data_IF_734716054513
#
_entry.id   IF_734716054513
#
_cell.length_a   1.000
_cell.length_b   1.000
_cell.length_c   1.000
_cell.angle_alpha   90.00
_cell.angle_beta   90.00
_cell.angle_gamma   90.00
#
_symmetry.space_group_name_H-M   'P 1'
#
loop_
_entity.id
_entity.type
_entity.pdbx_description
1 polymer ?
2 non-polymer ?
3 non-polymer ?
4 non-polymer ?
5 water ?
#
# COMPACT_ATOMS: atom_id res chain seq x y z
N UNK A 1 0.55 30.83 1.30
CA UNK A 1 1.40 30.82 0.05
C UNK A 1 1.09 29.55 -0.75
N UNK A 2 1.11 29.62 -2.10
CA UNK A 2 1.15 28.43 -2.98
C UNK A 2 2.47 28.38 -3.76
N UNK A 3 3.53 28.93 -3.19
CA UNK A 3 4.81 29.20 -3.89
C UNK A 3 5.28 28.00 -4.70
N UNK A 4 5.50 26.85 -4.07
CA UNK A 4 6.23 25.79 -4.79
C UNK A 4 5.30 25.06 -5.75
N UNK A 5 4.07 24.77 -5.32
CA UNK A 5 3.16 24.02 -6.22
C UNK A 5 2.70 24.93 -7.37
N UNK A 6 2.74 26.26 -7.23
CA UNK A 6 2.29 27.16 -8.34
C UNK A 6 3.19 26.98 -9.56
N UNK A 7 4.41 26.51 -9.35
CA UNK A 7 5.37 26.32 -10.45
C UNK A 7 5.14 25.01 -11.20
N UNK A 8 4.25 24.11 -10.73
CA UNK A 8 4.03 22.81 -11.45
C UNK A 8 2.53 22.62 -11.78
N UNK A 9 1.62 23.45 -11.27
CA UNK A 9 0.17 23.16 -11.44
C UNK A 9 -0.42 23.93 -12.60
N UNK A 10 -1.26 23.24 -13.40
CA UNK A 10 -2.10 23.90 -14.38
C UNK A 10 -3.37 24.47 -13.74
N UNK A 11 -4.31 24.97 -14.56
CA UNK A 11 -5.60 25.45 -14.01
C UNK A 11 -6.45 24.24 -13.62
N UNK A 12 -7.64 24.51 -13.09
CA UNK A 12 -8.67 23.49 -12.71
C UNK A 12 -8.34 22.76 -11.40
N UNK A 13 -7.29 23.15 -10.66
CA UNK A 13 -7.02 22.52 -9.34
C UNK A 13 -6.74 23.61 -8.33
N UNK A 14 -7.03 23.31 -7.07
CA UNK A 14 -6.67 24.16 -5.93
C UNK A 14 -5.58 23.43 -5.16
N UNK A 15 -4.75 24.17 -4.43
CA UNK A 15 -3.65 23.59 -3.64
C UNK A 15 -3.46 24.36 -2.35
N UNK A 16 -2.80 23.71 -1.40
CA UNK A 16 -2.22 24.37 -0.22
C UNK A 16 -0.95 23.64 0.15
N UNK A 17 -0.02 24.37 0.77
CA UNK A 17 1.27 23.78 1.17
C UNK A 17 1.75 24.52 2.41
N UNK A 18 2.58 23.80 3.17
CA UNK A 18 3.34 24.40 4.30
C UNK A 18 4.73 23.77 4.34
N UNK A 19 5.66 24.34 5.13
CA UNK A 19 7.08 23.86 5.12
C UNK A 19 7.44 23.33 6.51
N UNK A 20 6.49 23.33 7.43
CA UNK A 20 6.75 22.85 8.80
C UNK A 20 5.47 22.18 9.31
N UNK A 21 5.48 21.72 10.55
CA UNK A 21 4.26 21.23 11.21
C UNK A 21 3.82 22.32 12.17
N UNK A 22 2.75 23.08 11.85
CA UNK A 22 2.19 24.02 12.81
C UNK A 22 1.85 23.27 14.10
N UNK A 23 2.30 23.78 15.26
CA UNK A 23 2.12 23.06 16.52
C UNK A 23 0.65 22.91 16.92
N UNK A 24 0.33 21.75 17.53
CA UNK A 24 -0.99 21.48 18.12
C UNK A 24 -2.10 21.31 17.10
N UNK A 25 -1.79 21.01 15.83
CA UNK A 25 -2.83 20.56 14.86
C UNK A 25 -3.31 19.18 15.31
N UNK A 26 -4.55 18.81 14.97
CA UNK A 26 -5.15 17.51 15.36
C UNK A 26 -5.75 16.84 14.14
N UNK A 27 -5.75 15.50 14.04
CA UNK A 27 -6.53 14.84 12.99
C UNK A 27 -8.01 15.09 13.33
N UNK A 28 -8.92 14.90 12.37
CA UNK A 28 -10.35 14.79 12.69
C UNK A 28 -10.57 13.49 13.43
N UNK A 29 -11.59 13.41 14.30
CA UNK A 29 -11.85 12.18 15.05
C UNK A 29 -11.88 10.93 14.17
N UNK A 30 -12.52 10.99 12.98
CA UNK A 30 -12.66 9.84 12.06
C UNK A 30 -11.29 9.32 11.61
N UNK A 31 -10.29 10.18 11.60
CA UNK A 31 -8.92 9.87 11.09
C UNK A 31 -8.05 9.22 12.19
N UNK A 32 -8.48 9.29 13.44
CA UNK A 32 -7.62 8.88 14.59
C UNK A 32 -7.15 7.42 14.46
N UNK A 33 -7.99 6.45 14.00
CA UNK A 33 -7.50 5.06 13.88
C UNK A 33 -6.34 4.88 12.90
N UNK A 34 -6.16 5.79 11.94
CA UNK A 34 -5.12 5.63 10.89
C UNK A 34 -3.73 5.89 11.51
N UNK A 35 -3.69 6.69 12.59
CA UNK A 35 -2.40 7.13 13.19
C UNK A 35 -2.31 6.79 14.67
N UNK A 36 -3.22 5.98 15.21
CA UNK A 36 -3.22 5.61 16.66
C UNK A 36 -1.90 4.92 17.06
N UNK A 37 -1.27 4.17 16.19
CA UNK A 37 -0.09 3.35 16.53
C UNK A 37 1.15 3.87 15.84
N UNK A 38 1.07 5.06 15.24
CA UNK A 38 2.14 5.59 14.36
C UNK A 38 3.24 6.23 15.22
N UNK A 39 4.46 6.27 14.69
CA UNK A 39 5.58 7.06 15.26
C UNK A 39 5.26 8.53 15.03
N UNK A 40 5.78 9.41 15.88
CA UNK A 40 5.33 10.82 15.91
C UNK A 40 5.64 11.48 14.55
N UNK A 41 6.70 11.09 13.86
CA UNK A 41 6.99 11.83 12.62
C UNK A 41 6.00 11.43 11.51
N UNK A 42 5.46 10.22 11.59
CA UNK A 42 4.38 9.78 10.67
C UNK A 42 3.11 10.53 11.06
N UNK A 43 2.78 10.58 12.32
CA UNK A 43 1.60 11.35 12.76
C UNK A 43 1.68 12.77 12.21
N UNK A 44 2.80 13.45 12.47
CA UNK A 44 2.95 14.87 12.08
C UNK A 44 2.60 15.05 10.59
N UNK A 45 3.27 14.34 9.69
CA UNK A 45 3.08 14.58 8.24
C UNK A 45 1.64 14.24 7.85
N UNK A 46 1.03 13.22 8.47
CA UNK A 46 -0.38 12.80 8.17
C UNK A 46 -1.35 13.93 8.50
N UNK A 47 -1.15 14.50 9.69
CA UNK A 47 -2.04 15.55 10.24
C UNK A 47 -1.84 16.84 9.43
N UNK A 48 -0.60 17.25 9.26
CA UNK A 48 -0.32 18.56 8.61
C UNK A 48 -0.79 18.48 7.15
N UNK A 49 -0.58 17.37 6.46
CA UNK A 49 -0.99 17.30 5.02
C UNK A 49 -2.51 17.34 4.89
N UNK A 50 -3.25 16.90 5.90
CA UNK A 50 -4.72 16.93 5.84
C UNK A 50 -5.23 18.30 6.20
N UNK A 51 -4.51 19.04 7.05
CA UNK A 51 -4.79 20.48 7.24
C UNK A 51 -4.65 21.18 5.88
N UNK A 52 -3.62 20.88 5.10
CA UNK A 52 -3.40 21.47 3.76
C UNK A 52 -4.56 20.98 2.87
N UNK A 53 -4.96 19.73 2.97
CA UNK A 53 -5.99 19.20 2.04
C UNK A 53 -7.32 19.89 2.33
N UNK A 54 -7.64 20.12 3.61
CA UNK A 54 -8.96 20.75 3.95
C UNK A 54 -8.93 22.21 3.51
N UNK A 55 -7.79 22.89 3.56
CA UNK A 55 -7.69 24.27 3.03
C UNK A 55 -7.97 24.23 1.51
N UNK A 56 -7.33 23.32 0.81
CA UNK A 56 -7.47 23.23 -0.65
C UNK A 56 -8.92 22.86 -1.03
N UNK A 57 -9.53 21.93 -0.32
CA UNK A 57 -10.96 21.55 -0.52
C UNK A 57 -11.83 22.81 -0.35
N UNK A 58 -11.55 23.60 0.67
CA UNK A 58 -12.28 24.85 0.93
C UNK A 58 -12.20 25.81 -0.24
N UNK A 59 -11.04 25.91 -0.91
CA UNK A 59 -10.88 26.76 -2.12
C UNK A 59 -11.76 26.20 -3.26
N UNK A 60 -12.10 24.92 -3.23
CA UNK A 60 -13.03 24.29 -4.23
C UNK A 60 -14.48 24.50 -3.83
N UNK A 61 -14.75 24.96 -2.64
CA UNK A 61 -16.14 25.04 -2.16
C UNK A 61 -16.54 23.79 -1.42
N UNK A 62 -15.59 22.97 -1.01
CA UNK A 62 -15.90 21.69 -0.31
C UNK A 62 -15.53 21.85 1.17
N UNK A 63 -16.48 21.52 2.03
CA UNK A 63 -16.32 21.67 3.47
C UNK A 63 -15.34 20.66 4.04
N UNK A 64 -14.86 20.87 5.29
CA UNK A 64 -13.84 20.01 5.87
C UNK A 64 -14.46 18.63 6.12
N UNK A 65 -13.77 17.63 5.62
CA UNK A 65 -14.18 16.22 5.67
C UNK A 65 -12.96 15.44 6.11
N UNK A 66 -13.15 14.28 6.75
CA UNK A 66 -12.06 13.34 6.97
C UNK A 66 -11.51 12.90 5.60
N UNK A 67 -10.22 12.70 5.53
CA UNK A 67 -9.56 12.06 4.35
C UNK A 67 -8.93 10.74 4.82
N UNK A 68 -9.64 9.65 4.56
CA UNK A 68 -9.21 8.31 5.00
C UNK A 68 -8.30 7.72 3.93
N UNK A 69 -7.88 6.48 4.14
CA UNK A 69 -6.99 5.77 3.21
C UNK A 69 -7.66 4.47 2.78
N UNK A 70 -7.46 4.09 1.52
CA UNK A 70 -8.05 2.86 0.96
C UNK A 70 -6.98 1.97 0.37
N UNK A 71 -7.31 1.37 -0.75
CA UNK A 71 -6.42 0.41 -1.46
C UNK A 71 -5.00 0.95 -1.54
N UNK A 72 -4.07 0.15 -1.04
CA UNK A 72 -2.61 0.44 -1.08
C UNK A 72 -2.32 1.84 -0.56
N UNK A 73 -3.16 2.38 0.35
CA UNK A 73 -2.89 3.65 1.03
C UNK A 73 -3.46 4.86 0.31
N UNK A 74 -4.19 4.69 -0.80
CA UNK A 74 -4.66 5.83 -1.61
C UNK A 74 -5.61 6.68 -0.77
N UNK A 75 -5.54 8.02 -0.89
CA UNK A 75 -6.46 8.88 -0.16
C UNK A 75 -7.87 8.70 -0.68
N UNK A 76 -8.86 8.84 0.22
CA UNK A 76 -10.29 8.67 -0.08
C UNK A 76 -10.92 10.06 -0.06
N UNK A 77 -11.22 10.61 -1.24
CA UNK A 77 -11.77 11.97 -1.39
C UNK A 77 -13.29 11.94 -1.29
N UNK A 78 -13.90 13.10 -1.00
CA UNK A 78 -15.36 13.22 -1.01
C UNK A 78 -15.89 13.12 -2.45
N UNK A 79 -17.15 12.74 -2.56
CA UNK A 79 -17.81 12.51 -3.88
C UNK A 79 -17.54 13.76 -4.75
N UNK A 80 -17.11 13.55 -5.99
CA UNK A 80 -16.94 14.66 -6.94
C UNK A 80 -15.56 15.33 -6.86
N UNK A 81 -14.64 14.81 -6.04
CA UNK A 81 -13.27 15.37 -5.89
C UNK A 81 -12.24 14.29 -6.18
N UNK A 82 -11.17 14.70 -6.87
CA UNK A 82 -9.92 13.89 -7.00
C UNK A 82 -8.77 14.74 -6.43
N UNK A 83 -7.65 14.12 -6.12
CA UNK A 83 -6.57 14.86 -5.44
C UNK A 83 -5.36 14.02 -5.16
N UNK A 84 -4.33 14.68 -4.62
CA UNK A 84 -3.09 13.99 -4.26
C UNK A 84 -2.44 14.71 -3.08
N UNK A 85 -1.73 13.94 -2.27
CA UNK A 85 -1.06 14.45 -1.05
C UNK A 85 0.42 14.14 -1.16
N UNK A 86 1.25 14.96 -0.53
CA UNK A 86 2.67 14.67 -0.45
C UNK A 86 3.23 15.29 0.82
N UNK A 87 4.24 14.63 1.34
CA UNK A 87 5.02 15.16 2.47
C UNK A 87 6.42 14.58 2.44
N UNK A 88 7.39 15.45 2.72
CA UNK A 88 8.79 15.05 2.91
C UNK A 88 9.39 16.04 3.90
N UNK A 89 10.64 15.85 4.22
CA UNK A 89 11.31 16.81 5.11
C UNK A 89 11.11 18.21 4.54
N UNK A 90 10.44 19.08 5.29
CA UNK A 90 10.31 20.51 4.97
C UNK A 90 9.16 20.81 4.03
N UNK A 91 8.21 19.89 3.85
CA UNK A 91 7.11 20.11 2.88
C UNK A 91 5.93 19.21 3.15
N UNK A 92 4.78 19.85 3.16
CA UNK A 92 3.48 19.17 3.06
C UNK A 92 2.68 19.88 1.98
N UNK A 93 2.00 19.13 1.14
CA UNK A 93 1.19 19.79 0.10
C UNK A 93 0.04 18.92 -0.35
N UNK A 94 -1.07 19.56 -0.71
CA UNK A 94 -2.33 18.94 -1.19
C UNK A 94 -2.81 19.67 -2.43
N UNK A 95 -3.32 18.89 -3.39
CA UNK A 95 -3.91 19.41 -4.64
C UNK A 95 -5.21 18.68 -4.89
N UNK A 96 -6.26 19.42 -5.14
CA UNK A 96 -7.57 18.81 -5.41
C UNK A 96 -8.17 19.43 -6.66
N UNK A 97 -9.09 18.68 -7.26
CA UNK A 97 -9.89 19.17 -8.39
C UNK A 97 -11.25 18.49 -8.44
N UNK A 98 -12.16 19.06 -9.22
CA UNK A 98 -13.51 18.43 -9.40
C UNK A 98 -13.38 17.32 -10.43
N UNK A 99 -13.95 16.14 -10.15
CA UNK A 99 -13.87 14.95 -11.03
C UNK A 99 -14.64 15.19 -12.33
N UNK A 100 -15.52 16.18 -12.39
CA UNK A 100 -16.20 16.57 -13.64
C UNK A 100 -15.16 16.98 -14.67
N UNK A 101 -14.09 17.66 -14.28
CA UNK A 101 -13.09 18.09 -15.30
C UNK A 101 -11.73 17.44 -15.06
N UNK A 102 -11.44 16.94 -13.87
CA UNK A 102 -10.10 16.36 -13.59
C UNK A 102 -10.29 14.86 -13.31
N UNK A 103 -9.58 14.02 -14.06
CA UNK A 103 -9.67 12.55 -13.96
C UNK A 103 -8.77 12.03 -12.84
N UNK A 104 -7.54 12.54 -12.77
CA UNK A 104 -6.57 12.09 -11.74
C UNK A 104 -5.59 13.22 -11.46
N UNK A 105 -5.08 13.25 -10.23
CA UNK A 105 -3.97 14.13 -9.80
C UNK A 105 -2.93 13.23 -9.16
N UNK A 106 -1.66 13.37 -9.52
CA UNK A 106 -0.57 12.87 -8.69
C UNK A 106 0.45 13.95 -8.45
N UNK A 107 0.84 14.15 -7.21
CA UNK A 107 1.94 15.12 -6.89
C UNK A 107 2.98 14.43 -6.03
N UNK A 108 4.21 14.92 -6.08
CA UNK A 108 5.20 14.47 -5.10
C UNK A 108 6.20 15.57 -4.81
N UNK A 109 6.66 15.60 -3.57
CA UNK A 109 7.76 16.44 -3.08
C UNK A 109 8.88 15.53 -2.56
N UNK A 110 10.12 15.94 -2.78
CA UNK A 110 11.38 15.29 -2.33
C UNK A 110 12.31 16.41 -1.90
N UNK A 111 13.18 16.16 -0.89
CA UNK A 111 14.29 17.06 -0.63
C UNK A 111 15.24 16.98 -1.82
N UNK A 112 15.77 18.13 -2.25
CA UNK A 112 16.65 18.19 -3.44
C UNK A 112 18.07 17.79 -2.99
N UNK A 113 18.23 16.50 -2.73
CA UNK A 113 19.47 15.86 -2.21
C UNK A 113 19.80 14.71 -3.16
N UNK A 114 21.07 14.32 -3.24
CA UNK A 114 21.46 13.10 -3.98
C UNK A 114 20.69 11.91 -3.40
N UNK A 115 20.33 10.94 -4.26
CA UNK A 115 19.74 9.67 -3.77
C UNK A 115 20.79 8.91 -2.97
N UNK A 116 20.37 8.14 -1.95
CA UNK A 116 21.31 7.21 -1.29
C UNK A 116 21.93 6.24 -2.30
N UNK A 117 23.12 5.72 -2.00
CA UNK A 117 23.81 4.73 -2.85
C UNK A 117 22.86 3.60 -3.25
N UNK A 118 22.92 3.19 -4.52
CA UNK A 118 22.18 2.02 -5.02
C UNK A 118 20.75 2.35 -5.44
N UNK A 119 20.17 3.43 -4.95
CA UNK A 119 18.74 3.77 -5.22
C UNK A 119 18.57 4.08 -6.70
N UNK A 120 19.46 4.88 -7.31
CA UNK A 120 19.30 5.28 -8.73
C UNK A 120 19.15 4.02 -9.59
N UNK A 121 20.05 3.06 -9.40
CA UNK A 121 20.05 1.81 -10.21
C UNK A 121 18.72 1.06 -10.04
N UNK A 122 18.15 1.08 -8.84
CA UNK A 122 16.90 0.37 -8.48
C UNK A 122 15.66 1.08 -9.07
N UNK A 123 15.73 2.37 -9.41
CA UNK A 123 14.50 3.11 -9.86
C UNK A 123 14.57 3.47 -11.33
N UNK A 124 15.63 3.12 -12.07
CA UNK A 124 15.81 3.59 -13.47
C UNK A 124 15.82 2.46 -14.49
N UNK A 125 15.31 2.74 -15.67
CA UNK A 125 15.65 1.96 -16.87
C UNK A 125 17.05 2.37 -17.31
N UNK A 126 17.76 1.50 -18.04
CA UNK A 126 19.05 1.88 -18.61
C UNK A 126 18.97 3.23 -19.34
N UNK A 127 17.94 3.38 -20.16
CA UNK A 127 17.76 4.59 -21.01
C UNK A 127 17.64 5.84 -20.14
N UNK A 128 16.92 5.76 -19.01
CA UNK A 128 16.81 6.92 -18.07
C UNK A 128 18.20 7.27 -17.53
N UNK A 129 19.03 6.29 -17.15
CA UNK A 129 20.41 6.62 -16.66
C UNK A 129 21.15 7.42 -17.73
N UNK A 130 21.04 7.04 -19.01
CA UNK A 130 21.73 7.72 -20.14
C UNK A 130 21.15 9.13 -20.29
N UNK A 131 19.82 9.23 -20.25
CA UNK A 131 19.13 10.54 -20.41
C UNK A 131 19.57 11.49 -19.29
N UNK A 132 19.62 11.03 -18.05
CA UNK A 132 19.89 11.94 -16.91
C UNK A 132 21.30 12.52 -17.07
N UNK A 133 22.25 11.73 -17.59
CA UNK A 133 23.65 12.16 -17.77
C UNK A 133 23.73 13.31 -18.79
N UNK A 134 22.75 13.43 -19.67
CA UNK A 134 22.71 14.48 -20.71
C UNK A 134 21.93 15.71 -20.29
N UNK A 135 21.25 15.68 -19.14
CA UNK A 135 20.39 16.84 -18.75
C UNK A 135 21.27 17.95 -18.17
N UNK A 136 20.92 19.24 -18.47
CA UNK A 136 21.74 20.37 -18.03
C UNK A 136 21.50 20.77 -16.57
N UNK A 137 22.50 21.43 -15.97
CA UNK A 137 22.42 22.21 -14.72
C UNK A 137 22.89 21.44 -13.50
N UNK A 138 23.23 22.15 -12.44
CA UNK A 138 23.65 21.58 -11.13
C UNK A 138 22.34 21.20 -10.41
N UNK A 139 21.70 20.14 -10.87
CA UNK A 139 20.48 19.58 -10.22
C UNK A 139 20.76 18.13 -9.85
N UNK A 140 20.09 17.65 -8.82
CA UNK A 140 20.07 16.21 -8.46
C UNK A 140 19.06 15.53 -9.40
N UNK A 141 19.47 15.23 -10.62
CA UNK A 141 18.54 14.63 -11.61
C UNK A 141 18.02 13.26 -11.12
N UNK A 142 18.85 12.51 -10.40
CA UNK A 142 18.46 11.20 -9.81
C UNK A 142 17.20 11.41 -8.94
N UNK A 143 17.27 12.38 -8.05
CA UNK A 143 16.17 12.71 -7.10
C UNK A 143 14.93 13.23 -7.84
N UNK A 144 15.12 14.08 -8.84
CA UNK A 144 14.01 14.67 -9.61
C UNK A 144 13.28 13.53 -10.33
N UNK A 145 14.03 12.63 -10.97
CA UNK A 145 13.46 11.42 -11.61
C UNK A 145 12.68 10.59 -10.58
N UNK A 146 13.23 10.41 -9.38
CA UNK A 146 12.58 9.64 -8.29
C UNK A 146 11.25 10.33 -7.95
N UNK A 147 11.28 11.65 -7.85
CA UNK A 147 10.10 12.45 -7.42
C UNK A 147 8.99 12.25 -8.47
N UNK A 148 9.36 12.28 -9.73
CA UNK A 148 8.42 12.16 -10.87
C UNK A 148 7.84 10.73 -10.94
N UNK A 149 8.67 9.72 -10.65
CA UNK A 149 8.18 8.31 -10.58
C UNK A 149 7.08 8.22 -9.49
N UNK A 150 7.31 8.85 -8.35
CA UNK A 150 6.37 8.80 -7.21
C UNK A 150 5.06 9.50 -7.58
N UNK A 151 5.11 10.67 -8.23
CA UNK A 151 3.90 11.38 -8.63
C UNK A 151 3.17 10.50 -9.67
N UNK A 152 3.91 9.85 -10.58
CA UNK A 152 3.36 8.99 -11.63
C UNK A 152 2.54 7.86 -11.00
N UNK A 153 3.09 7.18 -10.02
CA UNK A 153 2.39 6.10 -9.29
C UNK A 153 1.08 6.64 -8.68
N UNK A 154 1.16 7.79 -8.03
CA UNK A 154 -0.03 8.36 -7.32
C UNK A 154 -1.12 8.73 -8.36
N UNK A 155 -0.79 9.20 -9.55
CA UNK A 155 -1.82 9.55 -10.57
C UNK A 155 -2.39 8.28 -11.21
N UNK A 156 -1.54 7.28 -11.44
CA UNK A 156 -1.87 5.99 -12.08
C UNK A 156 -2.79 5.14 -11.19
N UNK A 157 -2.39 4.94 -9.96
CA UNK A 157 -2.99 3.87 -9.12
C UNK A 157 -4.51 4.05 -8.99
N UNK A 158 -5.06 5.26 -8.67
CA UNK A 158 -6.50 5.35 -8.46
C UNK A 158 -7.32 5.05 -9.73
N UNK A 159 -6.66 5.06 -10.89
CA UNK A 159 -7.34 4.81 -12.20
C UNK A 159 -7.23 3.35 -12.63
N UNK A 160 -6.39 2.55 -11.99
CA UNK A 160 -6.08 1.20 -12.45
C UNK A 160 -6.23 0.19 -11.32
N UNK A 161 -5.80 0.53 -10.09
CA UNK A 161 -5.65 -0.41 -8.96
C UNK A 161 -4.74 -1.56 -9.37
N UNK A 162 -3.67 -1.24 -10.06
CA UNK A 162 -2.61 -2.18 -10.45
C UNK A 162 -1.27 -1.57 -10.08
N UNK A 163 -0.32 -2.40 -9.67
CA UNK A 163 1.08 -2.00 -9.46
C UNK A 163 1.63 -1.30 -10.72
N UNK A 164 2.44 -0.29 -10.48
CA UNK A 164 3.29 0.32 -11.52
C UNK A 164 4.71 0.39 -10.93
N UNK A 165 5.60 -0.43 -11.46
CA UNK A 165 6.99 -0.47 -10.97
C UNK A 165 7.80 0.68 -11.54
N UNK A 166 8.99 0.86 -11.00
CA UNK A 166 10.01 1.81 -11.48
C UNK A 166 10.36 1.49 -12.94
N UNK A 167 10.40 0.21 -13.32
CA UNK A 167 10.78 -0.23 -14.68
C UNK A 167 9.56 -0.19 -15.59
N UNK A 168 8.38 0.24 -15.11
CA UNK A 168 7.12 0.16 -15.91
C UNK A 168 6.74 1.50 -16.54
N UNK A 169 7.52 2.56 -16.31
CA UNK A 169 7.27 3.87 -16.93
C UNK A 169 8.63 4.49 -17.27
N UNK A 170 8.72 4.98 -18.49
CA UNK A 170 9.91 5.72 -18.98
C UNK A 170 9.60 7.22 -18.86
N UNK A 171 10.27 7.88 -17.92
CA UNK A 171 10.11 9.34 -17.69
C UNK A 171 11.21 10.07 -18.46
N UNK A 172 10.81 11.03 -19.29
CA UNK A 172 11.70 11.97 -20.04
C UNK A 172 11.38 13.41 -19.65
N UNK A 173 12.42 14.22 -19.45
CA UNK A 173 12.33 15.60 -18.93
C UNK A 173 12.62 16.59 -20.05
N UNK A 174 11.93 17.71 -20.01
CA UNK A 174 12.29 18.94 -20.75
C UNK A 174 12.64 20.00 -19.73
N UNK A 175 13.54 20.91 -20.09
CA UNK A 175 14.04 21.92 -19.14
C UNK A 175 13.71 23.29 -19.73
N UNK A 176 13.02 24.13 -18.97
CA UNK A 176 12.68 25.52 -19.36
C UNK A 176 13.95 26.36 -19.37
N UNK A 177 13.84 27.59 -19.88
CA UNK A 177 14.95 28.56 -19.88
C UNK A 177 15.55 28.80 -18.52
N UNK A 178 14.77 28.87 -17.43
CA UNK A 178 15.29 29.07 -16.05
C UNK A 178 16.33 28.01 -15.71
N UNK A 179 16.18 26.81 -16.25
CA UNK A 179 17.00 25.65 -15.88
C UNK A 179 16.52 25.00 -14.59
N UNK A 180 15.44 25.47 -13.96
CA UNK A 180 15.04 24.96 -12.62
C UNK A 180 13.60 24.44 -12.60
N UNK A 181 12.96 24.33 -13.76
CA UNK A 181 11.60 23.79 -13.92
C UNK A 181 11.41 23.35 -15.36
N UNK A 182 10.38 22.56 -15.60
CA UNK A 182 10.00 22.15 -16.95
C UNK A 182 8.93 21.10 -16.90
N UNK A 183 8.80 20.36 -17.98
CA UNK A 183 7.77 19.33 -18.17
C UNK A 183 8.44 17.94 -18.07
N UNK A 184 7.61 16.93 -17.87
CA UNK A 184 8.02 15.52 -18.06
C UNK A 184 6.86 14.74 -18.66
N UNK A 185 7.23 13.68 -19.40
CA UNK A 185 6.27 12.66 -19.86
C UNK A 185 6.67 11.32 -19.24
N UNK A 186 5.69 10.64 -18.63
CA UNK A 186 5.80 9.25 -18.15
C UNK A 186 5.10 8.36 -19.18
N UNK A 187 5.86 7.63 -19.99
CA UNK A 187 5.34 6.70 -20.99
C UNK A 187 5.18 5.34 -20.31
N UNK A 188 3.97 4.81 -20.31
CA UNK A 188 3.65 3.56 -19.58
C UNK A 188 4.09 2.40 -20.46
N UNK A 189 4.79 1.43 -19.89
CA UNK A 189 5.41 0.32 -20.66
C UNK A 189 4.63 -0.96 -20.41
N UNK A 190 3.61 -0.94 -19.56
CA UNK A 190 2.80 -2.15 -19.27
C UNK A 190 1.39 -1.92 -19.81
N UNK A 191 0.51 -2.88 -19.56
CA UNK A 191 -0.89 -2.81 -20.00
C UNK A 191 -1.45 -1.49 -19.51
N UNK A 192 -1.89 -0.59 -20.42
CA UNK A 192 -2.34 0.74 -20.04
C UNK A 192 -3.83 0.82 -19.71
N UNK A 193 -4.54 -0.30 -19.76
CA UNK A 193 -6.03 -0.26 -19.63
C UNK A 193 -6.43 0.32 -18.27
N UNK A 194 -7.33 1.28 -18.30
CA UNK A 194 -7.89 1.91 -17.08
C UNK A 194 -9.14 1.13 -16.66
N UNK A 195 -9.49 1.26 -15.38
CA UNK A 195 -10.79 0.70 -14.90
C UNK A 195 -11.93 1.42 -15.61
N UNK A 196 -11.82 2.74 -15.77
CA UNK A 196 -12.86 3.58 -16.39
C UNK A 196 -12.13 4.55 -17.32
N UNK A 197 -12.63 4.76 -18.52
CA UNK A 197 -12.09 5.76 -19.44
C UNK A 197 -10.94 5.22 -20.26
N UNK A 198 -10.32 6.10 -21.08
CA UNK A 198 -9.32 5.69 -22.05
C UNK A 198 -8.01 5.19 -21.47
N UNK A 199 -7.26 4.36 -22.23
CA UNK A 199 -6.00 3.84 -21.74
C UNK A 199 -5.01 4.94 -21.33
N UNK A 200 -4.22 4.61 -20.32
CA UNK A 200 -3.15 5.49 -19.77
C UNK A 200 -1.84 5.13 -20.47
N UNK A 201 -1.66 5.58 -21.71
CA UNK A 201 -0.41 5.30 -22.48
C UNK A 201 0.71 6.24 -22.01
N UNK A 202 0.37 7.42 -21.56
CA UNK A 202 1.33 8.45 -21.12
C UNK A 202 0.64 9.38 -20.14
N UNK A 203 1.43 9.90 -19.19
CA UNK A 203 0.96 10.90 -18.20
C UNK A 203 1.94 12.06 -18.32
N UNK A 204 1.44 13.28 -18.46
CA UNK A 204 2.30 14.47 -18.64
C UNK A 204 2.24 15.29 -17.36
N UNK A 205 3.40 15.83 -16.96
CA UNK A 205 3.46 16.66 -15.74
C UNK A 205 4.44 17.81 -15.87
N UNK A 206 4.71 18.43 -14.71
CA UNK A 206 5.74 19.46 -14.56
C UNK A 206 6.57 19.15 -13.30
N UNK A 207 7.79 19.62 -13.34
CA UNK A 207 8.77 19.53 -12.23
C UNK A 207 9.33 20.91 -11.98
N UNK A 208 9.77 21.16 -10.75
CA UNK A 208 10.39 22.42 -10.33
C UNK A 208 11.25 22.14 -9.11
N UNK A 209 12.42 22.75 -9.11
CA UNK A 209 13.37 22.70 -7.98
C UNK A 209 13.53 24.12 -7.47
N UNK A 210 13.21 24.34 -6.19
CA UNK A 210 13.21 25.65 -5.55
C UNK A 210 13.17 25.44 -4.04
N UNK A 211 13.89 26.26 -3.29
CA UNK A 211 13.85 26.26 -1.80
C UNK A 211 14.27 24.87 -1.29
N UNK A 212 15.21 24.21 -1.94
CA UNK A 212 15.76 22.94 -1.45
C UNK A 212 14.87 21.72 -1.67
N UNK A 213 13.82 21.86 -2.48
CA UNK A 213 12.79 20.82 -2.72
C UNK A 213 12.59 20.61 -4.21
N UNK A 214 12.43 19.36 -4.60
CA UNK A 214 11.87 19.02 -5.93
C UNK A 214 10.38 18.81 -5.72
N UNK A 215 9.56 19.42 -6.57
CA UNK A 215 8.11 19.07 -6.65
C UNK A 215 7.76 18.69 -8.09
N UNK A 216 6.85 17.74 -8.19
CA UNK A 216 6.24 17.29 -9.46
C UNK A 216 4.73 17.19 -9.33
N UNK A 217 4.04 17.42 -10.44
CA UNK A 217 2.57 17.28 -10.49
C UNK A 217 2.17 16.79 -11.88
N UNK A 218 1.21 15.90 -11.86
CA UNK A 218 0.43 15.40 -13.01
C UNK A 218 -1.06 15.71 -12.75
N UNK A 219 -1.70 16.39 -13.68
CA UNK A 219 -3.16 16.66 -13.64
C UNK A 219 -3.74 16.13 -14.95
N UNK A 220 -4.31 14.95 -14.91
CA UNK A 220 -4.94 14.32 -16.10
C UNK A 220 -6.40 14.76 -16.16
N UNK A 221 -6.78 15.37 -17.28
CA UNK A 221 -8.15 15.90 -17.41
C UNK A 221 -9.11 14.80 -17.87
N UNK A 222 -10.34 14.94 -17.46
CA UNK A 222 -11.54 14.18 -17.88
C UNK A 222 -12.02 14.74 -19.23
N UNK A 223 -12.14 13.94 -20.29
CA UNK A 223 -12.67 14.39 -21.62
C UNK A 223 -14.07 13.83 -21.88
N UNK B 1 -18.46 -22.09 10.82
CA UNK B 1 -17.33 -23.06 10.86
C UNK B 1 -16.01 -22.27 10.90
N UNK B 2 -14.98 -22.85 11.52
CA UNK B 2 -13.59 -22.32 11.52
C UNK B 2 -12.73 -23.33 10.79
N UNK B 3 -13.35 -24.10 9.90
CA UNK B 3 -12.75 -25.28 9.26
C UNK B 3 -11.33 -25.04 8.77
N UNK B 4 -11.08 -24.11 7.86
CA UNK B 4 -9.76 -24.06 7.18
C UNK B 4 -8.72 -23.40 8.08
N UNK B 5 -9.07 -22.31 8.77
CA UNK B 5 -8.07 -21.61 9.58
C UNK B 5 -7.76 -22.43 10.86
N UNK B 6 -8.63 -23.32 11.29
CA UNK B 6 -8.38 -24.16 12.49
C UNK B 6 -7.17 -25.05 12.23
N UNK B 7 -6.88 -25.35 10.98
CA UNK B 7 -5.70 -26.19 10.64
C UNK B 7 -4.40 -25.40 10.63
N UNK B 8 -4.40 -24.06 10.78
CA UNK B 8 -3.12 -23.32 10.82
C UNK B 8 -3.00 -22.47 12.09
N UNK B 9 -4.07 -22.28 12.87
CA UNK B 9 -3.99 -21.30 13.99
C UNK B 9 -3.59 -21.96 15.30
N UNK B 10 -2.70 -21.28 16.07
CA UNK B 10 -2.41 -21.70 17.42
C UNK B 10 -3.48 -21.16 18.37
N UNK B 11 -3.27 -21.31 19.66
CA UNK B 11 -4.20 -20.70 20.66
C UNK B 11 -3.98 -19.16 20.69
N UNK B 12 -4.81 -18.48 21.48
CA UNK B 12 -4.72 -17.03 21.81
C UNK B 12 -5.28 -16.17 20.68
N UNK B 13 -5.88 -16.76 19.63
CA UNK B 13 -6.53 -15.94 18.56
C UNK B 13 -7.94 -16.48 18.33
N UNK B 14 -8.82 -15.60 17.92
CA UNK B 14 -10.15 -15.96 17.40
C UNK B 14 -10.15 -15.78 15.89
N UNK B 15 -11.01 -16.51 15.19
CA UNK B 15 -11.12 -16.43 13.71
C UNK B 15 -12.57 -16.56 13.27
N UNK B 16 -12.82 -16.12 12.06
CA UNK B 16 -14.05 -16.39 11.35
C UNK B 16 -13.76 -16.42 9.87
N UNK B 17 -14.52 -17.23 9.13
CA UNK B 17 -14.27 -17.42 7.70
C UNK B 17 -15.59 -17.76 7.02
N UNK B 18 -15.68 -17.43 5.74
CA UNK B 18 -16.79 -17.87 4.85
C UNK B 18 -16.23 -18.19 3.48
N UNK B 19 -16.99 -18.86 2.61
CA UNK B 19 -16.45 -19.28 1.28
C UNK B 19 -17.19 -18.55 0.13
N UNK B 20 -18.11 -17.66 0.46
CA UNK B 20 -18.91 -16.92 -0.56
C UNK B 20 -19.13 -15.51 0.00
N UNK B 21 -19.88 -14.69 -0.72
CA UNK B 21 -20.33 -13.37 -0.22
C UNK B 21 -21.80 -13.50 0.12
N UNK B 22 -22.17 -13.57 1.41
CA UNK B 22 -23.58 -13.56 1.80
C UNK B 22 -24.22 -12.34 1.17
N UNK B 23 -25.35 -12.51 0.42
CA UNK B 23 -26.02 -11.36 -0.19
C UNK B 23 -26.54 -10.33 0.83
N UNK B 24 -26.47 -9.05 0.47
CA UNK B 24 -27.09 -7.96 1.23
C UNK B 24 -26.27 -7.47 2.43
N UNK B 25 -25.05 -7.99 2.63
CA UNK B 25 -24.10 -7.45 3.65
C UNK B 25 -23.74 -6.02 3.24
N UNK B 26 -23.48 -5.16 4.21
CA UNK B 26 -23.17 -3.73 3.99
C UNK B 26 -21.89 -3.41 4.76
N UNK B 27 -21.09 -2.44 4.29
CA UNK B 27 -20.02 -1.92 5.14
C UNK B 27 -20.70 -1.15 6.29
N UNK B 28 -19.96 -0.86 7.35
CA UNK B 28 -20.43 0.12 8.35
C UNK B 28 -20.33 1.48 7.71
N UNK B 29 -21.15 2.49 8.14
CA UNK B 29 -21.06 3.82 7.55
C UNK B 29 -19.63 4.38 7.49
N UNK B 30 -18.83 4.22 8.55
CA UNK B 30 -17.47 4.82 8.62
C UNK B 30 -16.58 4.23 7.51
N UNK B 31 -16.89 3.02 7.03
CA UNK B 31 -16.08 2.30 6.01
C UNK B 31 -16.47 2.68 4.57
N UNK B 32 -17.59 3.37 4.38
CA UNK B 32 -18.13 3.65 3.00
C UNK B 32 -17.07 4.34 2.12
N UNK B 33 -16.27 5.32 2.60
CA UNK B 33 -15.33 6.03 1.71
C UNK B 33 -14.25 5.13 1.13
N UNK B 34 -13.99 4.01 1.80
CA UNK B 34 -12.86 3.12 1.38
C UNK B 34 -13.24 2.34 0.11
N UNK B 35 -14.52 2.16 -0.19
CA UNK B 35 -15.00 1.32 -1.32
C UNK B 35 -15.94 2.09 -2.24
N UNK B 36 -16.13 3.39 -2.04
CA UNK B 36 -17.11 4.21 -2.79
C UNK B 36 -16.79 4.16 -4.30
N UNK B 37 -15.53 4.00 -4.68
CA UNK B 37 -15.11 4.05 -6.11
C UNK B 37 -14.61 2.70 -6.60
N UNK B 38 -14.79 1.65 -5.80
CA UNK B 38 -14.24 0.32 -6.09
C UNK B 38 -15.14 -0.42 -7.08
N UNK B 39 -14.53 -1.30 -7.86
CA UNK B 39 -15.25 -2.33 -8.66
C UNK B 39 -15.96 -3.28 -7.69
N UNK B 40 -17.04 -3.86 -8.16
CA UNK B 40 -17.93 -4.68 -7.32
C UNK B 40 -17.19 -5.84 -6.66
N UNK B 41 -16.23 -6.47 -7.33
CA UNK B 41 -15.59 -7.66 -6.73
C UNK B 41 -14.66 -7.22 -5.60
N UNK B 42 -14.13 -5.99 -5.67
CA UNK B 42 -13.32 -5.43 -4.56
C UNK B 42 -14.27 -5.06 -3.41
N UNK B 43 -15.38 -4.43 -3.69
CA UNK B 43 -16.38 -4.11 -2.63
C UNK B 43 -16.75 -5.42 -1.91
N UNK B 44 -17.12 -6.44 -2.69
CA UNK B 44 -17.60 -7.69 -2.07
C UNK B 44 -16.59 -8.23 -1.07
N UNK B 45 -15.33 -8.45 -1.46
CA UNK B 45 -14.32 -9.08 -0.55
C UNK B 45 -14.08 -8.18 0.66
N UNK B 46 -14.08 -6.86 0.49
CA UNK B 46 -13.86 -5.88 1.59
C UNK B 46 -14.96 -5.96 2.64
N UNK B 47 -16.21 -6.01 2.16
CA UNK B 47 -17.40 -6.04 3.04
C UNK B 47 -17.46 -7.41 3.75
N UNK B 48 -17.36 -8.48 2.99
CA UNK B 48 -17.52 -9.85 3.56
C UNK B 48 -16.39 -10.10 4.56
N UNK B 49 -15.15 -9.73 4.24
CA UNK B 49 -14.03 -10.02 5.21
C UNK B 49 -14.22 -9.23 6.51
N UNK B 50 -14.87 -8.07 6.48
CA UNK B 50 -15.12 -7.27 7.72
C UNK B 50 -16.30 -7.83 8.52
N UNK B 51 -17.28 -8.44 7.85
CA UNK B 51 -18.30 -9.27 8.52
C UNK B 51 -17.59 -10.38 9.30
N UNK B 52 -16.64 -11.08 8.70
CA UNK B 52 -15.84 -12.13 9.37
C UNK B 52 -15.06 -11.47 10.53
N UNK B 53 -14.43 -10.32 10.30
CA UNK B 53 -13.57 -9.70 11.33
C UNK B 53 -14.44 -9.33 12.54
N UNK B 54 -15.66 -8.84 12.31
CA UNK B 54 -16.54 -8.38 13.42
C UNK B 54 -17.02 -9.62 14.20
N UNK B 55 -17.26 -10.74 13.52
CA UNK B 55 -17.58 -12.01 14.22
C UNK B 55 -16.39 -12.40 15.11
N UNK B 56 -15.18 -12.43 14.55
CA UNK B 56 -13.97 -12.82 15.29
C UNK B 56 -13.73 -11.87 16.47
N UNK B 57 -13.85 -10.55 16.28
CA UNK B 57 -13.75 -9.58 17.40
C UNK B 57 -14.76 -9.94 18.49
N UNK B 58 -15.98 -10.28 18.12
CA UNK B 58 -17.05 -10.65 19.09
C UNK B 58 -16.61 -11.81 19.97
N UNK B 59 -15.91 -12.78 19.39
CA UNK B 59 -15.39 -13.96 20.11
C UNK B 59 -14.35 -13.49 21.12
N UNK B 60 -13.66 -12.37 20.86
CA UNK B 60 -12.65 -11.78 21.79
C UNK B 60 -13.32 -10.91 22.86
N UNK B 61 -14.62 -10.69 22.79
CA UNK B 61 -15.32 -9.74 23.66
C UNK B 61 -15.24 -8.31 23.15
N UNK B 62 -14.93 -8.11 21.88
CA UNK B 62 -14.85 -6.76 21.28
C UNK B 62 -16.08 -6.51 20.40
N UNK B 63 -16.74 -5.38 20.62
CA UNK B 63 -17.97 -5.02 19.92
C UNK B 63 -17.69 -4.65 18.47
N UNK B 64 -18.73 -4.55 17.62
CA UNK B 64 -18.53 -4.35 16.18
C UNK B 64 -18.00 -2.92 16.01
N UNK B 65 -16.89 -2.79 15.32
CA UNK B 65 -16.25 -1.48 15.07
C UNK B 65 -15.89 -1.48 13.60
N UNK B 66 -15.78 -0.27 13.00
CA UNK B 66 -15.23 -0.15 11.65
C UNK B 66 -13.79 -0.65 11.67
N UNK B 67 -13.39 -1.27 10.57
CA UNK B 67 -11.96 -1.65 10.36
C UNK B 67 -11.44 -0.86 9.17
N UNK B 68 -10.78 0.26 9.44
CA UNK B 68 -10.30 1.15 8.37
C UNK B 68 -8.93 0.66 7.92
N UNK B 69 -8.34 1.40 7.00
CA UNK B 69 -7.03 1.06 6.41
C UNK B 69 -6.06 2.24 6.64
N UNK B 70 -4.81 1.92 6.92
CA UNK B 70 -3.77 2.92 7.23
C UNK B 70 -2.63 2.73 6.27
N UNK B 71 -1.41 2.82 6.79
CA UNK B 71 -0.18 2.82 5.96
C UNK B 71 -0.12 1.57 5.09
N UNK B 72 0.08 1.80 3.79
CA UNK B 72 0.27 0.73 2.79
C UNK B 72 -0.93 -0.23 2.83
N UNK B 73 -2.08 0.24 3.30
CA UNK B 73 -3.34 -0.52 3.29
C UNK B 73 -3.54 -1.38 4.53
N UNK B 74 -2.66 -1.35 5.52
CA UNK B 74 -2.77 -2.22 6.71
C UNK B 74 -4.10 -1.93 7.41
N UNK B 75 -4.72 -3.00 7.94
CA UNK B 75 -5.96 -2.82 8.68
C UNK B 75 -5.73 -2.02 9.98
N UNK B 76 -6.73 -1.28 10.44
CA UNK B 76 -6.65 -0.43 11.66
C UNK B 76 -7.56 -1.07 12.71
N UNK B 77 -6.96 -1.73 13.69
CA UNK B 77 -7.69 -2.54 14.69
C UNK B 77 -8.05 -1.65 15.86
N UNK B 78 -9.06 -2.04 16.66
CA UNK B 78 -9.40 -1.31 17.87
C UNK B 78 -8.26 -1.43 18.90
N UNK B 79 -8.19 -0.49 19.84
CA UNK B 79 -7.14 -0.49 20.90
C UNK B 79 -7.13 -1.87 21.56
N UNK B 80 -5.94 -2.44 21.70
CA UNK B 80 -5.79 -3.71 22.44
C UNK B 80 -5.95 -4.93 21.54
N UNK B 81 -6.08 -4.76 20.23
CA UNK B 81 -6.29 -5.89 19.28
C UNK B 81 -5.25 -5.80 18.17
N UNK B 82 -4.78 -6.95 17.75
CA UNK B 82 -4.01 -7.13 16.50
C UNK B 82 -4.73 -8.20 15.65
N UNK B 83 -4.40 -8.30 14.38
CA UNK B 83 -5.15 -9.22 13.50
C UNK B 83 -4.69 -9.16 12.06
N UNK B 84 -5.33 -9.98 11.23
CA UNK B 84 -5.01 -10.03 9.78
C UNK B 84 -6.27 -10.47 9.05
N UNK B 85 -6.37 -10.04 7.80
CA UNK B 85 -7.49 -10.32 6.89
C UNK B 85 -6.96 -10.94 5.61
N UNK B 86 -7.80 -11.77 5.00
CA UNK B 86 -7.46 -12.38 3.71
C UNK B 86 -8.73 -12.67 2.94
N UNK B 87 -8.60 -12.53 1.64
CA UNK B 87 -9.70 -12.86 0.72
C UNK B 87 -9.12 -13.24 -0.61
N UNK B 88 -9.67 -14.31 -1.16
CA UNK B 88 -9.35 -14.76 -2.53
C UNK B 88 -10.61 -15.42 -3.08
N UNK B 89 -10.53 -15.87 -4.31
CA UNK B 89 -11.69 -16.60 -4.88
C UNK B 89 -12.08 -17.69 -3.90
N UNK B 90 -13.32 -17.67 -3.36
CA UNK B 90 -13.86 -18.76 -2.54
C UNK B 90 -13.42 -18.72 -1.10
N UNK B 91 -12.90 -17.60 -0.63
CA UNK B 91 -12.46 -17.50 0.80
C UNK B 91 -12.40 -16.07 1.27
N UNK B 92 -12.99 -15.85 2.43
CA UNK B 92 -12.76 -14.65 3.26
C UNK B 92 -12.44 -15.14 4.66
N UNK B 93 -11.42 -14.56 5.28
CA UNK B 93 -11.12 -14.96 6.66
C UNK B 93 -10.45 -13.85 7.45
N UNK B 94 -10.71 -13.84 8.76
CA UNK B 94 -10.21 -12.84 9.71
C UNK B 94 -9.71 -13.53 10.97
N UNK B 95 -8.58 -13.06 11.48
CA UNK B 95 -7.99 -13.61 12.70
C UNK B 95 -7.65 -12.42 13.60
N UNK B 96 -8.07 -12.47 14.85
CA UNK B 96 -7.71 -11.40 15.82
C UNK B 96 -7.15 -12.00 17.10
N UNK B 97 -6.36 -11.20 17.80
CA UNK B 97 -5.85 -11.53 19.14
C UNK B 97 -5.68 -10.28 20.00
N UNK B 98 -5.58 -10.45 21.31
CA UNK B 98 -5.30 -9.31 22.25
C UNK B 98 -3.81 -8.98 22.16
N UNK B 99 -3.47 -7.70 22.01
CA UNK B 99 -2.06 -7.25 21.89
C UNK B 99 -1.29 -7.49 23.19
N UNK B 100 -1.95 -7.71 24.33
CA UNK B 100 -1.24 -8.03 25.59
C UNK B 100 -0.50 -9.36 25.41
N UNK B 101 -1.04 -10.29 24.64
CA UNK B 101 -0.30 -11.57 24.46
C UNK B 101 0.08 -11.82 23.00
N UNK B 102 -0.51 -11.14 22.02
CA UNK B 102 -0.15 -11.39 20.59
C UNK B 102 0.44 -10.10 20.01
N UNK B 103 1.62 -10.17 19.45
CA UNK B 103 2.37 -9.01 18.91
C UNK B 103 1.92 -8.69 17.48
N UNK B 104 1.77 -9.72 16.66
CA UNK B 104 1.39 -9.56 15.25
C UNK B 104 0.69 -10.82 14.78
N UNK B 105 -0.21 -10.64 13.81
CA UNK B 105 -0.83 -11.75 13.05
C UNK B 105 -0.67 -11.45 11.57
N UNK B 106 -0.27 -12.47 10.79
CA UNK B 106 -0.41 -12.40 9.33
C UNK B 106 -1.03 -13.67 8.83
N UNK B 107 -2.09 -13.59 8.04
CA UNK B 107 -2.74 -14.77 7.42
C UNK B 107 -2.83 -14.52 5.93
N UNK B 108 -2.90 -15.59 5.17
CA UNK B 108 -3.22 -15.47 3.73
C UNK B 108 -3.90 -16.75 3.24
N UNK B 109 -4.81 -16.55 2.30
CA UNK B 109 -5.48 -17.61 1.52
C UNK B 109 -5.19 -17.37 0.03
N UNK B 110 -4.99 -18.47 -0.70
CA UNK B 110 -4.78 -18.51 -2.16
C UNK B 110 -5.59 -19.67 -2.72
N UNK B 111 -6.15 -19.56 -3.93
CA UNK B 111 -6.72 -20.73 -4.61
C UNK B 111 -5.55 -21.70 -4.83
N UNK B 112 -5.76 -22.98 -4.56
CA UNK B 112 -4.70 -23.99 -4.76
C UNK B 112 -4.59 -24.30 -6.25
N UNK B 113 -3.95 -23.40 -6.99
CA UNK B 113 -3.76 -23.46 -8.47
C UNK B 113 -2.27 -23.20 -8.76
N UNK B 114 -1.78 -23.68 -9.89
CA UNK B 114 -0.41 -23.33 -10.34
C UNK B 114 -0.32 -21.80 -10.44
N UNK B 115 0.85 -21.22 -10.18
CA UNK B 115 1.04 -19.76 -10.36
C UNK B 115 1.05 -19.47 -11.86
N UNK B 116 0.62 -18.27 -12.28
CA UNK B 116 0.75 -17.89 -13.69
C UNK B 116 2.22 -17.89 -14.11
N UNK B 117 2.46 -18.04 -15.41
CA UNK B 117 3.84 -18.06 -15.98
C UNK B 117 4.66 -16.86 -15.48
N UNK B 118 5.90 -17.12 -15.10
CA UNK B 118 6.88 -16.09 -14.70
C UNK B 118 6.78 -15.69 -13.23
N UNK B 119 5.64 -15.93 -12.56
CA UNK B 119 5.44 -15.43 -11.18
C UNK B 119 6.42 -16.17 -10.25
N UNK B 120 6.57 -17.48 -10.39
CA UNK B 120 7.47 -18.24 -9.48
C UNK B 120 8.86 -17.61 -9.47
N UNK B 121 9.44 -17.29 -10.63
CA UNK B 121 10.82 -16.75 -10.68
C UNK B 121 10.86 -15.35 -10.02
N UNK B 122 9.80 -14.56 -10.14
CA UNK B 122 9.71 -13.19 -9.59
C UNK B 122 9.62 -13.24 -8.05
N UNK B 123 9.13 -14.34 -7.48
CA UNK B 123 8.86 -14.38 -6.03
C UNK B 123 9.87 -15.25 -5.27
N UNK B 124 10.83 -15.93 -5.92
CA UNK B 124 11.72 -16.91 -5.24
C UNK B 124 13.18 -16.51 -5.28
N UNK B 125 13.92 -16.87 -4.23
CA UNK B 125 15.39 -16.96 -4.27
C UNK B 125 15.76 -18.19 -5.09
N UNK B 126 16.94 -18.20 -5.74
CA UNK B 126 17.41 -19.39 -6.46
C UNK B 126 17.28 -20.67 -5.61
N UNK B 127 17.73 -20.60 -4.35
CA UNK B 127 17.73 -21.75 -3.40
C UNK B 127 16.29 -22.23 -3.14
N UNK B 128 15.32 -21.32 -3.05
CA UNK B 128 13.89 -21.67 -2.82
C UNK B 128 13.41 -22.54 -3.99
N UNK B 129 13.72 -22.16 -5.22
CA UNK B 129 13.20 -22.93 -6.39
C UNK B 129 13.71 -24.38 -6.22
N UNK B 130 14.97 -24.56 -5.83
CA UNK B 130 15.62 -25.88 -5.70
C UNK B 130 14.93 -26.65 -4.56
N UNK B 131 14.68 -25.98 -3.43
CA UNK B 131 14.02 -26.61 -2.28
C UNK B 131 12.61 -27.06 -2.68
N UNK B 132 11.85 -26.20 -3.36
CA UNK B 132 10.45 -26.54 -3.72
C UNK B 132 10.43 -27.82 -4.56
N UNK B 133 11.44 -28.03 -5.40
CA UNK B 133 11.52 -29.23 -6.29
C UNK B 133 11.69 -30.47 -5.41
N UNK B 134 12.25 -30.31 -4.20
CA UNK B 134 12.50 -31.39 -3.24
C UNK B 134 11.28 -31.74 -2.42
N UNK B 135 10.24 -30.90 -2.35
CA UNK B 135 9.12 -31.13 -1.41
C UNK B 135 8.17 -32.18 -1.96
N UNK B 136 7.60 -33.04 -1.08
CA UNK B 136 6.68 -34.10 -1.52
C UNK B 136 5.21 -33.69 -1.68
N UNK B 137 4.43 -34.55 -2.33
CA UNK B 137 2.97 -34.41 -2.48
C UNK B 137 2.61 -33.82 -3.82
N UNK B 138 1.41 -34.12 -4.30
CA UNK B 138 0.77 -33.50 -5.48
C UNK B 138 0.21 -32.17 -4.99
N UNK B 139 1.08 -31.19 -4.77
CA UNK B 139 0.70 -29.86 -4.22
C UNK B 139 1.24 -28.80 -5.17
N UNK B 140 0.58 -27.66 -5.27
CA UNK B 140 1.16 -26.49 -5.98
C UNK B 140 2.11 -25.78 -5.03
N UNK B 141 3.35 -26.25 -4.92
CA UNK B 141 4.32 -25.68 -3.96
C UNK B 141 4.65 -24.22 -4.32
N UNK B 142 4.61 -23.88 -5.60
CA UNK B 142 4.80 -22.48 -6.06
C UNK B 142 3.74 -21.59 -5.36
N UNK B 143 2.50 -22.00 -5.41
CA UNK B 143 1.35 -21.23 -4.85
C UNK B 143 1.47 -21.16 -3.30
N UNK B 144 1.82 -22.28 -2.66
CA UNK B 144 1.92 -22.38 -1.18
C UNK B 144 3.03 -21.41 -0.74
N UNK B 145 4.16 -21.38 -1.46
CA UNK B 145 5.25 -20.44 -1.12
C UNK B 145 4.77 -19.00 -1.29
N UNK B 146 4.05 -18.72 -2.37
CA UNK B 146 3.47 -17.35 -2.61
C UNK B 146 2.54 -16.99 -1.45
N UNK B 147 1.69 -17.92 -1.04
CA UNK B 147 0.70 -17.69 0.03
C UNK B 147 1.44 -17.33 1.33
N UNK B 148 2.45 -18.11 1.68
CA UNK B 148 3.29 -17.91 2.88
C UNK B 148 4.05 -16.56 2.82
N UNK B 149 4.58 -16.17 1.67
CA UNK B 149 5.24 -14.85 1.52
C UNK B 149 4.24 -13.73 1.82
N UNK B 150 3.01 -13.86 1.35
CA UNK B 150 1.98 -12.81 1.57
C UNK B 150 1.66 -12.74 3.06
N UNK B 151 1.47 -13.87 3.73
CA UNK B 151 1.24 -13.90 5.19
C UNK B 151 2.43 -13.25 5.89
N UNK B 152 3.67 -13.55 5.46
CA UNK B 152 4.90 -13.00 6.07
C UNK B 152 4.85 -11.46 6.00
N UNK B 153 4.52 -10.91 4.86
CA UNK B 153 4.46 -9.43 4.67
C UNK B 153 3.44 -8.84 5.67
N UNK B 154 2.29 -9.48 5.78
CA UNK B 154 1.18 -8.93 6.62
C UNK B 154 1.61 -8.97 8.09
N UNK B 155 2.32 -10.01 8.55
CA UNK B 155 2.82 -10.09 9.96
C UNK B 155 3.94 -9.06 10.20
N UNK B 156 4.82 -8.90 9.24
CA UNK B 156 6.01 -8.01 9.29
C UNK B 156 5.61 -6.52 9.31
N UNK B 157 4.73 -6.11 8.40
CA UNK B 157 4.64 -4.68 8.04
C UNK B 157 4.14 -3.86 9.24
N UNK B 158 3.12 -4.30 10.03
CA UNK B 158 2.63 -3.47 11.15
C UNK B 158 3.68 -3.29 12.27
N UNK B 159 4.71 -4.12 12.28
CA UNK B 159 5.80 -4.08 13.29
C UNK B 159 7.01 -3.25 12.84
N UNK B 160 7.13 -2.93 11.55
CA UNK B 160 8.33 -2.29 10.97
C UNK B 160 7.99 -1.05 10.13
N UNK B 161 6.86 -1.03 9.43
CA UNK B 161 6.52 -0.02 8.39
C UNK B 161 7.63 0.11 7.38
N UNK B 162 8.22 -1.00 7.00
CA UNK B 162 9.24 -1.10 5.95
C UNK B 162 8.83 -2.16 4.95
N UNK B 163 9.12 -1.89 3.68
CA UNK B 163 8.98 -2.89 2.60
C UNK B 163 9.68 -4.21 3.03
N UNK B 164 9.06 -5.32 2.70
CA UNK B 164 9.73 -6.64 2.67
C UNK B 164 9.45 -7.25 1.30
N UNK B 165 10.45 -7.39 0.46
CA UNK B 165 10.27 -7.97 -0.88
C UNK B 165 10.31 -9.48 -0.84
N UNK B 166 9.90 -10.10 -1.95
CA UNK B 166 9.94 -11.57 -2.14
C UNK B 166 11.35 -12.11 -1.89
N UNK B 167 12.37 -11.37 -2.31
CA UNK B 167 13.79 -11.79 -2.20
C UNK B 167 14.30 -11.50 -0.79
N UNK B 168 13.50 -10.88 0.09
CA UNK B 168 13.98 -10.43 1.42
C UNK B 168 13.61 -11.45 2.51
N UNK B 169 13.02 -12.59 2.16
CA UNK B 169 12.79 -13.69 3.13
C UNK B 169 12.93 -15.01 2.41
N UNK B 170 13.61 -15.92 3.07
CA UNK B 170 13.77 -17.33 2.64
C UNK B 170 12.79 -18.17 3.46
N UNK B 171 11.78 -18.71 2.81
CA UNK B 171 10.76 -19.60 3.45
C UNK B 171 11.18 -21.06 3.23
N UNK B 172 11.22 -21.82 4.31
CA UNK B 172 11.45 -23.29 4.29
C UNK B 172 10.24 -23.98 4.90
N UNK B 173 9.79 -25.06 4.28
CA UNK B 173 8.56 -25.80 4.63
C UNK B 173 8.92 -27.13 5.28
N UNK B 174 8.13 -27.52 6.25
CA UNK B 174 8.05 -28.90 6.77
C UNK B 174 6.66 -29.44 6.48
N UNK B 175 6.58 -30.75 6.27
CA UNK B 175 5.33 -31.42 5.86
C UNK B 175 4.94 -32.44 6.93
N UNK B 176 3.71 -32.33 7.43
CA UNK B 176 3.13 -33.25 8.44
C UNK B 176 2.92 -34.62 7.81
N UNK B 177 2.51 -35.59 8.63
CA UNK B 177 2.25 -36.96 8.15
C UNK B 177 1.15 -36.99 7.12
N UNK B 178 0.11 -36.15 7.25
CA UNK B 178 -1.01 -36.05 6.28
C UNK B 178 -0.50 -35.72 4.87
N UNK B 179 0.60 -34.98 4.75
CA UNK B 179 1.11 -34.50 3.44
C UNK B 179 0.34 -33.25 2.99
N UNK B 180 -0.63 -32.75 3.75
CA UNK B 180 -1.47 -31.59 3.30
C UNK B 180 -1.43 -30.40 4.26
N UNK B 181 -0.55 -30.43 5.26
CA UNK B 181 -0.35 -29.31 6.20
C UNK B 181 1.05 -29.41 6.80
N UNK B 182 1.51 -28.32 7.40
CA UNK B 182 2.79 -28.35 8.11
C UNK B 182 3.17 -26.97 8.59
N UNK B 183 4.43 -26.80 8.93
CA UNK B 183 4.97 -25.54 9.46
C UNK B 183 5.76 -24.88 8.33
N UNK B 184 6.12 -23.63 8.52
CA UNK B 184 7.15 -22.98 7.68
C UNK B 184 7.89 -21.99 8.55
N UNK B 185 9.12 -21.70 8.16
CA UNK B 185 9.88 -20.60 8.75
C UNK B 185 10.24 -19.60 7.66
N UNK B 186 9.98 -18.32 7.92
CA UNK B 186 10.38 -17.19 7.05
C UNK B 186 11.59 -16.54 7.70
N UNK B 187 12.79 -16.79 7.16
CA UNK B 187 14.05 -16.21 7.67
C UNK B 187 14.24 -14.87 6.95
N UNK B 188 14.29 -13.80 7.72
CA UNK B 188 14.39 -12.42 7.17
C UNK B 188 15.85 -12.17 6.75
N UNK B 189 16.05 -11.66 5.54
CA UNK B 189 17.41 -11.44 4.99
C UNK B 189 17.79 -9.96 5.04
N UNK B 190 16.92 -9.05 5.49
CA UNK B 190 17.26 -7.60 5.56
C UNK B 190 17.33 -7.18 7.02
N UNK B 191 17.65 -5.93 7.25
CA UNK B 191 17.61 -5.32 8.60
C UNK B 191 16.32 -5.77 9.31
N UNK B 192 16.43 -6.52 10.44
CA UNK B 192 15.28 -7.06 11.16
C UNK B 192 14.74 -6.17 12.28
N UNK B 193 15.32 -4.98 12.47
CA UNK B 193 14.91 -4.11 13.61
C UNK B 193 13.42 -3.77 13.53
N UNK B 194 12.74 -3.92 14.65
CA UNK B 194 11.32 -3.54 14.78
C UNK B 194 11.21 -2.10 15.27
N UNK B 195 10.06 -1.50 15.06
CA UNK B 195 9.74 -0.19 15.67
C UNK B 195 9.68 -0.32 17.18
N UNK B 196 9.09 -1.42 17.67
CA UNK B 196 8.90 -1.69 19.11
C UNK B 196 9.18 -3.17 19.35
N UNK B 197 9.91 -3.53 20.39
CA UNK B 197 10.16 -4.94 20.70
C UNK B 197 11.33 -5.49 19.90
N UNK B 198 11.60 -6.80 20.11
CA UNK B 198 12.80 -7.43 19.59
C UNK B 198 12.84 -7.62 18.09
N UNK B 199 14.06 -7.76 17.52
CA UNK B 199 14.21 -7.90 16.07
C UNK B 199 13.44 -9.09 15.49
N UNK B 200 12.92 -8.92 14.27
CA UNK B 200 12.20 -9.98 13.51
C UNK B 200 13.23 -10.69 12.64
N UNK B 201 14.01 -11.61 13.20
CA UNK B 201 15.03 -12.38 12.43
C UNK B 201 14.36 -13.54 11.68
N UNK B 202 13.25 -14.02 12.21
CA UNK B 202 12.48 -15.12 11.58
C UNK B 202 11.03 -15.05 12.05
N UNK B 203 10.12 -15.51 11.19
CA UNK B 203 8.68 -15.60 11.52
C UNK B 203 8.25 -17.05 11.26
N UNK B 204 7.59 -17.67 12.22
CA UNK B 204 7.20 -19.09 12.10
C UNK B 204 5.70 -19.17 11.87
N UNK B 205 5.25 -20.02 10.94
CA UNK B 205 3.81 -20.17 10.71
C UNK B 205 3.38 -21.61 10.44
N UNK B 206 2.13 -21.78 10.02
CA UNK B 206 1.62 -23.06 9.52
C UNK B 206 0.92 -22.82 8.19
N UNK B 207 0.90 -23.86 7.38
CA UNK B 207 0.26 -23.92 6.05
C UNK B 207 -0.64 -25.14 6.03
N UNK B 208 -1.72 -25.08 5.25
CA UNK B 208 -2.69 -26.18 5.09
C UNK B 208 -3.34 -26.04 3.71
N UNK B 209 -3.37 -27.14 2.96
CA UNK B 209 -4.11 -27.22 1.67
C UNK B 209 -5.32 -28.09 1.90
N UNK B 210 -6.52 -27.54 1.71
CA UNK B 210 -7.80 -28.24 1.89
C UNK B 210 -8.90 -27.51 1.13
N UNK B 211 -9.86 -28.25 0.57
CA UNK B 211 -11.05 -27.68 -0.14
C UNK B 211 -10.62 -26.71 -1.24
N UNK B 212 -9.54 -27.01 -1.95
CA UNK B 212 -9.11 -26.19 -3.09
C UNK B 212 -8.49 -24.84 -2.70
N UNK B 213 -8.06 -24.70 -1.45
CA UNK B 213 -7.42 -23.45 -0.95
C UNK B 213 -6.14 -23.76 -0.20
N UNK B 214 -5.14 -22.89 -0.38
CA UNK B 214 -3.99 -22.85 0.52
C UNK B 214 -4.26 -21.76 1.55
N UNK B 215 -4.10 -22.10 2.82
CA UNK B 215 -4.12 -21.07 3.91
C UNK B 215 -2.82 -21.14 4.68
N UNK B 216 -2.32 -19.95 5.05
CA UNK B 216 -1.15 -19.78 5.94
C UNK B 216 -1.49 -18.81 7.07
N UNK B 217 -0.80 -18.97 8.21
CA UNK B 217 -0.96 -18.10 9.37
C UNK B 217 0.37 -18.05 10.15
N UNK B 218 0.69 -16.84 10.55
CA UNK B 218 1.78 -16.49 11.50
C UNK B 218 1.14 -15.76 12.69
N UNK B 219 1.38 -16.24 13.91
CA UNK B 219 0.93 -15.58 15.16
C UNK B 219 2.19 -15.37 16.04
N UNK B 220 2.73 -14.16 16.01
CA UNK B 220 3.95 -13.79 16.77
C UNK B 220 3.49 -13.33 18.15
N UNK B 221 3.98 -13.97 19.21
CA UNK B 221 3.53 -13.67 20.59
C UNK B 221 4.35 -12.51 21.16
N UNK B 222 3.70 -11.78 22.06
CA UNK B 222 4.25 -10.66 22.87
C UNK B 222 4.93 -11.29 24.09
N UNK B 223 6.21 -10.99 24.34
CA UNK B 223 7.00 -11.54 25.48
C UNK B 223 7.37 -10.42 26.47
#
# INVERSE_FOLDING_TARGET
TDSLLSLVLPDRVASAEVYDDPPGLSPLPEEEPLIARSVAKRRNEFVTVRYCARQALGELGVGPVPILKGDKGEPCWPDGVVGSLTHCQGFRGAVVGRSTDVRSVGIDAEPHDVLPNGVLDAITLPIERAELRGLPGDLHWDRILFCAKEATYKAWYPLTHRWLGFEDAHITFEVDGSGTAGSFRSRILIDPVAEHGPPLTALDGRWSVRDGLAVTAIVLLEH
TDSLLSLVLPDRVASAEVYDDPPGLSPLPEEEPLIARSVAKRRNEFVTVRYCARQALGELGVGPVPILKGDKGEPCWPDGVVGSLTHCQGFRGAVVGRSTDVRSVGIDAEPHDVLPNGVLDAITLPIERAELRGLPGDLHWDRILFCAKEATYKAWYPLTHRWLGFEDAHITFEVDGSGTAGSFRSRILIDPVAEHGPPLTALDGRWSVRDGLAVTAIVLLEH
#
